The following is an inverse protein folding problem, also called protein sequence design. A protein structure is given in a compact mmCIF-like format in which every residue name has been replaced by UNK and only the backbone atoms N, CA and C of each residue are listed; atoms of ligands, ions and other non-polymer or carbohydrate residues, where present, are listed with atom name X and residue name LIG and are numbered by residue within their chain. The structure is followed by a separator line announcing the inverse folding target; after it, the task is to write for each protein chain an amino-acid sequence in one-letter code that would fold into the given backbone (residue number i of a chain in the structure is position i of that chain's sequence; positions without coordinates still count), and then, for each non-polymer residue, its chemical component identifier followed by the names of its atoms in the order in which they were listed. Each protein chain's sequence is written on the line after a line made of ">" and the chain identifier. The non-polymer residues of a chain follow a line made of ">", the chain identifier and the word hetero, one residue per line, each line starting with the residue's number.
data_IF_723213834035
#
_entry.id   IF_723213834035
#
_cell.length_a   1.000
_cell.length_b   1.000
_cell.length_c   1.000
_cell.angle_alpha   90.00
_cell.angle_beta   90.00
_cell.angle_gamma   90.00
#
_symmetry.space_group_name_H-M   'P 1'
#
loop_
_entity.id
_entity.type
_entity.pdbx_description
1 polymer ?
#
# COMPACT_ATOMS: atom_id res chain seq x y z
N UNK A 1 -79.46 -12.09 4.67
CA UNK A 1 -79.54 -13.69 5.30
C UNK A 1 -79.15 -14.29 3.76
N UNK A 2 -78.42 -15.54 3.95
CA UNK A 2 -78.71 -16.13 3.17
C UNK A 2 -78.79 -17.61 3.32
N UNK A 3 -80.32 -18.31 2.80
CA UNK A 3 -80.63 -19.62 2.98
C UNK A 3 -79.32 -20.34 3.12
N UNK A 4 -79.51 -21.52 4.30
CA UNK A 4 -78.72 -23.08 4.07
C UNK A 4 -79.26 -24.21 3.29
N UNK A 5 -78.70 -24.83 2.90
CA UNK A 5 -79.38 -26.21 2.25
C UNK A 5 -80.27 -26.97 3.14
N UNK A 6 -79.94 -26.84 4.59
CA UNK A 6 -80.90 -27.01 5.62
C UNK A 6 -82.09 -26.30 5.55
N UNK A 7 -82.67 -24.67 5.69
CA UNK A 7 -83.30 -23.99 5.00
C UNK A 7 -84.47 -23.89 3.86
N UNK A 8 -83.72 -24.88 3.44
CA UNK A 8 -84.49 -25.29 1.39
C UNK A 8 -85.21 -26.64 1.68
N UNK A 9 -84.59 -27.32 2.91
CA UNK A 9 -84.80 -28.32 2.70
C UNK A 9 -86.51 -28.72 3.65
N UNK A 10 -85.87 -27.78 4.91
CA UNK A 10 -86.77 -27.53 5.82
C UNK A 10 -88.02 -26.72 5.50
N UNK A 11 -88.37 -26.23 4.38
CA UNK A 11 -88.89 -24.99 3.77
C UNK A 11 -90.63 -25.50 3.27
N UNK A 12 -91.25 -25.13 4.70
CA UNK A 12 -92.88 -25.50 4.41
C UNK A 12 -93.37 -24.32 3.35
N UNK A 13 -94.36 -24.55 2.87
CA UNK A 13 -94.97 -23.88 1.65
C UNK A 13 -96.40 -23.85 2.15
N UNK A 14 -97.38 -22.87 2.01
CA UNK A 14 -99.20 -22.78 2.52
C UNK A 14 -99.51 -23.13 0.73
N UNK A 15 -100.79 -23.79 1.84
CA UNK A 15 -101.43 -24.62 0.07
C UNK A 15 -102.74 -23.74 0.08
N UNK A 16 -102.79 -23.53 -1.39
CA UNK A 16 -103.57 -22.60 -1.96
C UNK A 16 -104.70 -22.95 -2.97
N UNK A 17 -106.36 -22.39 -3.55
CA UNK A 17 -106.77 -22.77 -4.06
C UNK A 17 -106.41 -23.23 -5.83
N UNK A 18 -105.41 -22.67 -6.39
CA UNK A 18 -104.57 -22.98 -7.18
C UNK A 18 -102.87 -22.40 -7.03
N UNK A 19 -102.02 -23.60 -7.34
CA UNK A 19 -100.59 -23.58 -7.13
C UNK A 19 -100.10 -24.59 -7.65
N UNK A 20 -98.59 -25.41 -7.60
CA UNK A 20 -98.01 -26.17 -8.42
C UNK A 20 -98.27 -27.30 -7.60
N UNK A 21 -97.70 -28.50 -8.40
CA UNK A 21 -98.10 -29.69 -8.16
C UNK A 21 -96.90 -30.04 -6.70
N UNK A 22 -97.19 -30.53 -5.65
CA UNK A 22 -96.70 -30.89 -4.49
C UNK A 22 -95.32 -31.67 -4.85
N UNK A 23 -95.68 -32.60 -5.39
CA UNK A 23 -94.61 -33.74 -5.64
C UNK A 23 -93.53 -33.07 -6.44
N UNK A 24 -93.68 -32.18 -7.74
CA UNK A 24 -93.20 -31.81 -9.03
C UNK A 24 -91.72 -30.42 -7.86
N UNK A 25 -92.65 -30.13 -6.96
CA UNK A 25 -91.86 -28.80 -6.46
C UNK A 25 -90.99 -29.27 -5.58
N UNK A 26 -91.32 -30.52 -4.86
CA UNK A 26 -90.19 -31.32 -3.79
C UNK A 26 -88.96 -32.16 -4.58
N UNK A 27 -89.25 -32.47 -5.37
CA UNK A 27 -88.82 -33.11 -6.49
C UNK A 27 -87.13 -32.35 -6.78
N UNK A 28 -87.84 -31.06 -7.36
CA UNK A 28 -86.91 -29.59 -7.81
C UNK A 28 -86.37 -28.84 -6.62
N UNK A 29 -86.83 -29.46 -5.20
CA UNK A 29 -86.46 -28.80 -4.35
C UNK A 29 -85.34 -29.80 -3.51
N UNK A 30 -85.30 -30.54 -3.72
CA UNK A 30 -84.40 -32.14 -3.50
C UNK A 30 -82.90 -32.06 -4.91
N UNK A 31 -83.51 -31.23 -5.81
CA UNK A 31 -82.18 -31.18 -6.54
C UNK A 31 -81.20 -30.03 -6.36
N UNK A 32 -82.16 -29.01 -6.09
CA UNK A 32 -81.89 -27.47 -5.71
C UNK A 32 -80.97 -27.70 -4.27
N UNK A 33 -81.14 -28.30 -3.15
CA UNK A 33 -80.59 -28.54 -1.77
C UNK A 33 -79.26 -29.28 -2.83
N UNK A 34 -79.68 -30.20 -3.06
CA UNK A 34 -77.99 -30.94 -3.45
C UNK A 34 -76.98 -30.12 -4.55
N UNK A 35 -77.77 -29.14 -4.83
CA UNK A 35 -76.80 -28.57 -5.89
C UNK A 35 -76.17 -27.50 -5.32
N UNK A 36 -76.86 -26.50 -4.39
CA UNK A 36 -76.63 -25.44 -3.17
C UNK A 36 -75.50 -26.18 -2.04
N UNK A 37 -75.70 -27.18 -1.87
CA UNK A 37 -74.57 -27.76 -0.60
C UNK A 37 -73.29 -27.78 -1.42
N UNK A 38 -73.33 -28.72 -2.73
CA UNK A 38 -71.71 -28.91 -3.65
C UNK A 38 -71.55 -27.25 -3.71
N UNK A 39 -72.38 -26.20 -3.91
CA UNK A 39 -72.00 -25.14 -3.92
C UNK A 39 -71.19 -24.59 -2.92
N UNK A 40 -72.15 -24.62 -1.67
CA UNK A 40 -71.29 -24.15 -0.32
C UNK A 40 -69.96 -24.63 -0.32
N UNK A 41 -70.19 -26.01 -0.46
CA UNK A 41 -68.76 -26.89 -0.25
C UNK A 41 -67.65 -26.27 -0.93
N UNK A 42 -67.98 -25.89 -2.34
CA UNK A 42 -67.27 -25.56 -3.44
C UNK A 42 -66.58 -24.29 -2.96
N UNK A 43 -67.20 -23.51 -2.24
CA UNK A 43 -66.74 -21.83 -2.00
C UNK A 43 -66.10 -21.53 -0.41
N UNK A 44 -66.50 -22.56 0.06
CA UNK A 44 -65.69 -23.01 1.57
C UNK A 44 -64.25 -23.09 0.87
N UNK A 45 -64.41 -24.53 0.12
CA UNK A 45 -62.64 -24.90 -0.62
C UNK A 45 -62.39 -23.73 -0.85
N UNK A 46 -62.78 -22.63 -1.50
CA UNK A 46 -62.04 -21.35 -2.37
C UNK A 46 -61.91 -20.54 -1.54
N UNK A 47 -62.62 -20.36 -0.65
CA UNK A 47 -62.11 -19.30 0.68
C UNK A 47 -60.66 -19.59 1.30
N UNK A 48 -60.73 -21.20 1.45
CA UNK A 48 -59.95 -21.13 2.56
C UNK A 48 -58.94 -21.30 1.61
N UNK A 49 -58.30 -21.98 0.24
CA UNK A 49 -57.57 -21.55 -0.85
C UNK A 49 -56.60 -20.09 -0.51
N UNK A 50 -57.87 -19.54 -1.42
CA UNK A 50 -57.82 -18.14 -0.88
C UNK A 50 -56.97 -17.14 0.41
N UNK A 51 -57.25 -17.96 1.64
CA UNK A 51 -57.10 -17.26 2.43
C UNK A 51 -55.04 -17.65 2.66
N UNK A 52 -55.09 -18.71 2.12
CA UNK A 52 -53.84 -20.07 1.85
C UNK A 52 -52.73 -19.21 1.40
N UNK A 53 -53.47 -18.74 0.06
CA UNK A 53 -52.63 -17.86 -1.05
C UNK A 53 -52.34 -16.69 -0.73
N UNK A 54 -53.31 -15.77 0.12
CA UNK A 54 -52.97 -14.36 0.54
C UNK A 54 -51.88 -14.54 1.51
N UNK A 55 -51.54 -15.29 2.43
CA UNK A 55 -50.78 -15.60 3.37
C UNK A 55 -49.43 -15.90 3.12
N UNK A 56 -49.36 -16.86 1.52
CA UNK A 56 -48.13 -17.39 0.68
C UNK A 56 -47.54 -15.84 0.24
N UNK A 57 -48.69 -14.62 -0.48
CA UNK A 57 -48.12 -13.56 -1.04
C UNK A 57 -47.54 -13.19 0.38
N UNK A 58 -48.20 -12.26 0.83
CA UNK A 58 -47.64 -11.45 2.71
C UNK A 58 -46.67 -12.06 2.89
N UNK A 59 -46.11 -13.56 2.96
CA UNK A 59 -44.49 -14.67 3.17
C UNK A 59 -43.44 -13.70 2.09
N UNK A 60 -44.00 -13.76 0.47
CA UNK A 60 -42.82 -13.57 -0.28
C UNK A 60 -42.69 -11.84 -0.30
N UNK A 61 -43.72 -11.51 -0.05
CA UNK A 61 -43.84 -9.14 -0.05
C UNK A 61 -42.64 -8.97 1.27
N UNK A 62 -42.67 -9.89 2.19
CA UNK A 62 -41.79 -9.68 2.99
C UNK A 62 -40.64 -10.00 2.82
N UNK A 63 -40.10 -10.93 2.22
CA UNK A 63 -39.14 -11.82 1.65
C UNK A 63 -38.71 -10.68 1.46
N UNK A 64 -39.19 -10.11 0.35
CA UNK A 64 -38.46 -9.21 -1.08
C UNK A 64 -38.34 -8.19 -0.75
N UNK A 65 -39.06 -7.04 0.16
CA UNK A 65 -38.62 -6.02 1.02
C UNK A 65 -37.28 -6.26 2.26
N UNK A 66 -37.01 -7.75 2.57
CA UNK A 66 -35.99 -7.85 3.55
C UNK A 66 -35.07 -7.66 2.69
N UNK A 67 -34.54 -8.40 1.43
CA UNK A 67 -33.82 -8.84 0.14
C UNK A 67 -33.56 -7.53 -0.09
N UNK A 68 -34.35 -6.64 -0.42
CA UNK A 68 -34.15 -5.32 -1.08
C UNK A 68 -33.59 -4.39 0.15
N UNK A 69 -33.81 -4.13 1.20
CA UNK A 69 -32.88 -3.33 2.62
C UNK A 69 -31.80 -4.44 2.39
N UNK A 70 -31.49 -5.63 2.11
CA UNK A 70 -30.19 -6.19 2.49
C UNK A 70 -29.47 -5.88 1.61
N UNK A 71 -30.29 -5.66 0.54
CA UNK A 71 -29.21 -4.91 -0.84
C UNK A 71 -28.67 -3.82 -0.64
N UNK A 72 -29.37 -2.87 -0.50
CA UNK A 72 -29.11 -1.61 0.08
C UNK A 72 -28.21 -1.55 0.78
N UNK A 73 -28.16 -1.97 2.01
CA UNK A 73 -26.95 -2.51 2.99
C UNK A 73 -25.81 -2.83 3.01
N UNK A 74 -25.56 -4.05 2.09
CA UNK A 74 -24.43 -4.23 0.91
C UNK A 74 -24.02 -3.31 0.38
N UNK A 75 -24.81 -2.65 -0.51
CA UNK A 75 -24.37 -1.59 -1.54
C UNK A 75 -23.52 -0.74 -0.61
N UNK A 76 -24.50 0.12 -0.01
CA UNK A 76 -23.82 1.03 1.22
C UNK A 76 -22.69 0.41 2.10
N UNK A 77 -22.39 -0.42 2.42
CA UNK A 77 -21.33 -0.99 2.74
C UNK A 77 -20.22 -1.23 2.04
N UNK A 78 -20.49 -1.57 0.65
CA UNK A 78 -19.29 -1.61 -0.18
C UNK A 78 -19.08 -0.15 -0.62
N UNK A 79 -19.70 0.50 -0.75
CA UNK A 79 -19.33 1.88 -1.26
C UNK A 79 -18.52 2.62 0.05
N UNK A 80 -18.55 2.02 1.34
CA UNK A 80 -18.47 2.91 2.55
C UNK A 80 -16.55 2.43 2.65
N UNK A 81 -16.54 0.77 2.38
CA UNK A 81 -14.93 0.67 1.87
C UNK A 81 -14.48 0.97 1.29
N UNK A 82 -15.03 1.23 0.01
CA UNK A 82 -14.29 1.76 -1.24
C UNK A 82 -14.00 3.12 -0.85
N UNK A 83 -14.78 4.18 -0.11
CA UNK A 83 -14.31 5.40 -0.02
C UNK A 83 -13.29 5.10 1.11
N UNK A 84 -13.03 4.50 1.98
CA UNK A 84 -12.31 4.32 2.84
C UNK A 84 -10.95 3.90 2.51
N UNK A 85 -11.21 2.81 1.50
CA UNK A 85 -9.57 2.39 0.85
C UNK A 85 -9.62 3.53 -0.11
N UNK A 86 -10.02 4.13 -0.68
CA UNK A 86 -9.76 5.26 -1.41
C UNK A 86 -8.34 6.75 -0.30
N UNK A 87 -9.39 6.57 0.64
CA UNK A 87 -8.80 7.85 1.44
C UNK A 87 -7.81 7.36 2.31
N UNK A 88 -7.41 6.21 2.37
CA UNK A 88 -6.37 5.50 2.39
C UNK A 88 -5.04 5.85 1.61
N UNK A 89 -5.61 4.88 0.67
CA UNK A 89 -4.57 5.05 -0.55
C UNK A 89 -3.90 6.34 -0.56
N UNK A 90 -5.02 7.78 -1.28
CA UNK A 90 -4.66 8.89 -1.27
C UNK A 90 -3.69 8.95 -0.06
N UNK A 91 -4.02 9.04 1.45
CA UNK A 91 -2.91 9.53 2.49
C UNK A 91 -1.59 8.84 2.65
N UNK A 92 -1.61 7.24 2.09
CA UNK A 92 -0.38 6.40 1.52
C UNK A 92 0.90 7.17 0.42
N UNK A 93 -0.19 7.42 -0.58
CA UNK A 93 0.83 8.00 -1.47
C UNK A 93 1.24 9.41 -1.08
N UNK A 94 0.12 10.12 -0.33
CA UNK A 94 0.72 12.05 -0.08
C UNK A 94 2.07 11.53 1.29
N UNK A 95 1.59 10.76 1.82
CA UNK A 95 3.05 10.34 3.03
C UNK A 95 3.86 9.98 2.11
N UNK A 96 3.79 8.81 1.38
CA UNK A 96 5.15 8.58 1.03
C UNK A 96 5.83 9.73 -0.20
N UNK A 97 4.99 10.68 -0.48
CA UNK A 97 5.79 11.39 -1.54
C UNK A 97 6.48 12.65 -0.43
N UNK A 98 5.47 12.75 1.00
CA UNK A 98 6.24 13.88 1.73
C UNK A 98 7.94 13.25 2.52
N UNK A 99 7.16 12.04 2.43
CA UNK A 99 8.80 11.34 3.16
C UNK A 99 10.30 11.24 2.24
N UNK A 100 9.78 11.24 1.16
CA UNK A 100 10.53 10.95 -0.68
C UNK A 100 11.48 12.56 -0.63
N UNK A 101 10.47 13.81 -0.41
CA UNK A 101 10.75 14.93 -0.60
C UNK A 101 11.90 15.41 0.52
N UNK A 102 11.16 14.95 1.84
CA UNK A 102 12.10 15.06 2.84
C UNK A 102 13.33 14.04 2.70
N UNK A 103 13.74 13.14 2.02
CA UNK A 103 14.60 12.47 1.78
C UNK A 103 15.55 13.23 0.81
N UNK A 104 15.00 13.66 -0.32
CA UNK A 104 16.10 14.12 -1.37
C UNK A 104 16.42 15.57 -0.48
N UNK A 105 15.55 16.72 -0.05
CA UNK A 105 16.06 17.41 0.83
C UNK A 105 16.95 17.58 1.49
N UNK A 106 16.92 16.09 2.51
CA UNK A 106 18.07 16.10 3.47
C UNK A 106 19.57 15.83 2.86
N UNK A 107 19.22 15.06 1.66
CA UNK A 107 20.85 14.53 0.43
C UNK A 107 21.43 15.69 0.18
N UNK A 108 20.11 16.66 -0.32
CA UNK A 108 20.84 18.10 -1.12
C UNK A 108 21.76 18.99 0.38
N UNK A 109 20.92 19.05 1.07
CA UNK A 109 21.55 19.33 2.23
C UNK A 109 23.35 19.17 2.92
N UNK A 110 23.16 17.69 3.30
CA UNK A 110 24.00 16.61 3.29
C UNK A 110 25.08 16.87 1.81
N UNK A 111 25.01 17.48 0.91
CA UNK A 111 26.03 17.24 -0.09
C UNK A 111 26.44 18.76 -0.36
N UNK A 112 25.64 19.69 0.33
CA UNK A 112 26.23 21.44 0.53
C UNK A 112 26.93 20.84 1.66
N UNK A 113 27.08 20.68 2.65
CA UNK A 113 28.16 20.46 4.04
C UNK A 113 29.02 19.90 3.31
N UNK A 114 29.20 18.72 2.83
CA UNK A 114 30.21 18.08 2.55
C UNK A 114 30.99 18.85 1.31
N UNK A 115 30.36 19.40 0.43
CA UNK A 115 31.40 20.51 -0.09
C UNK A 115 31.63 21.74 0.91
N UNK A 116 31.02 22.39 1.94
CA UNK A 116 31.66 23.20 2.28
C UNK A 116 32.82 22.65 3.28
N UNK A 117 32.43 21.51 3.59
CA UNK A 117 34.30 20.69 4.58
C UNK A 117 34.84 20.36 3.86
N UNK A 118 34.55 20.24 2.64
CA UNK A 118 35.90 20.00 1.51
C UNK A 118 36.66 20.91 1.02
N UNK A 119 35.77 22.57 1.19
CA UNK A 119 36.48 23.54 0.44
C UNK A 119 37.62 23.63 1.78
N UNK A 120 36.88 24.07 3.43
CA UNK A 120 37.70 24.22 4.63
C UNK A 120 39.09 23.32 4.44
N UNK A 121 39.06 21.80 4.12
CA UNK A 121 40.11 21.15 4.73
C UNK A 121 40.83 21.50 3.42
N UNK A 122 40.40 21.66 2.50
CA UNK A 122 41.05 21.61 1.04
C UNK A 122 42.49 23.55 1.49
N UNK A 123 41.43 24.31 2.14
CA UNK A 123 42.36 25.62 2.48
C UNK A 123 43.11 25.89 3.52
N UNK A 124 42.72 24.77 4.59
CA UNK A 124 43.73 24.12 5.70
C UNK A 124 44.49 23.60 5.19
N UNK A 125 44.51 22.92 3.71
CA UNK A 125 45.72 21.75 3.22
C UNK A 125 46.85 22.85 2.55
N UNK A 126 46.22 23.83 1.50
CA UNK A 126 46.87 24.84 0.81
C UNK A 126 47.86 25.63 1.92
N UNK A 127 47.38 26.44 2.95
CA UNK A 127 47.89 27.15 4.36
C UNK A 127 48.99 26.27 4.74
N UNK A 128 48.47 24.79 5.18
CA UNK A 128 49.59 24.02 5.91
C UNK A 128 50.67 23.80 4.67
N UNK A 129 50.56 23.53 3.86
CA UNK A 129 51.67 23.27 2.61
C UNK A 129 52.51 24.92 2.50
N UNK A 130 52.13 26.14 2.61
CA UNK A 130 52.68 26.82 2.71
C UNK A 130 53.78 27.23 3.75
N UNK A 131 53.30 26.98 4.97
CA UNK A 131 53.54 27.09 6.52
C UNK A 131 54.86 26.11 6.48
N UNK A 132 54.84 24.62 5.55
CA UNK A 132 55.81 23.75 5.71
C UNK A 132 56.89 24.10 4.61
N UNK A 133 56.39 24.50 3.68
CA UNK A 133 57.39 25.19 2.44
C UNK A 133 58.46 26.45 3.20
N UNK A 134 57.46 27.45 3.74
CA UNK A 134 58.48 28.00 4.46
C UNK A 134 59.33 27.91 5.50
N UNK A 135 58.86 26.74 6.37
CA UNK A 135 59.83 26.62 6.83
C UNK A 135 60.82 25.32 6.84
N UNK A 136 60.43 24.84 5.76
CA UNK A 136 62.09 24.25 4.73
C UNK A 136 62.85 25.04 4.72
N UNK A 137 62.62 26.07 3.22
CA UNK A 137 63.03 27.06 3.49
C UNK A 137 64.00 27.72 4.14
N UNK A 138 63.80 28.14 5.01
CA UNK A 138 64.29 29.15 6.24
C UNK A 138 65.03 27.68 7.42
N UNK A 139 64.45 26.53 7.38
CA UNK A 139 65.99 25.48 7.71
C UNK A 139 66.94 25.41 6.72
N UNK A 140 67.15 25.54 5.28
CA UNK A 140 67.91 25.25 4.26
C UNK A 140 69.01 26.62 4.35
N UNK A 141 68.09 27.75 4.77
CA UNK A 141 68.97 29.08 5.03
C UNK A 141 69.65 29.05 6.03
N UNK A 142 69.57 28.68 7.09
CA UNK A 142 69.99 28.18 7.92
C UNK A 142 71.32 27.34 8.18
N UNK A 143 71.09 26.08 7.12
CA UNK A 143 71.72 25.27 7.17
C UNK A 143 73.40 26.04 6.14
N UNK A 144 72.71 27.21 5.24
CA UNK A 144 73.96 27.20 4.46
C UNK A 144 74.58 28.62 4.90
N UNK A 145 73.81 28.84 6.19
CA UNK A 145 74.72 30.35 6.99
C UNK A 145 75.17 29.32 7.91
N UNK A 146 74.98 28.32 8.18
CA UNK A 146 76.21 27.36 9.12
C UNK A 146 77.39 27.03 8.55
N UNK A 147 76.51 26.31 7.05
CA UNK A 147 78.08 25.91 6.02
C UNK A 147 78.94 27.53 5.99
N UNK A 148 78.40 28.49 5.18
CA UNK A 148 79.62 29.41 5.23
C UNK A 148 80.01 30.52 6.47
N UNK A 149 79.43 29.79 7.74
CA UNK A 149 80.42 30.25 9.26
C UNK A 149 81.36 29.18 9.16
N UNK A 150 81.20 28.05 8.96
CA UNK A 150 82.27 27.00 8.59
C UNK A 150 83.14 27.37 8.24
N UNK A 151 82.96 27.64 6.32
CA UNK A 151 84.17 27.62 5.50
C UNK A 151 84.88 29.15 6.17
N UNK A 152 84.31 30.12 6.52
CA UNK A 152 84.80 31.47 6.93
C UNK A 152 85.79 31.20 7.97
N UNK A 153 85.67 30.16 9.03
CA UNK A 153 86.31 30.11 10.24
C UNK A 153 87.19 29.12 9.93
N UNK A 154 87.38 28.21 9.09
CA UNK A 154 88.03 26.56 8.45
C UNK A 154 88.38 26.87 7.49
N UNK A 155 89.22 27.93 6.76
CA UNK A 155 89.58 28.39 5.99
C UNK A 155 91.30 27.77 6.11
N UNK A 156 91.36 26.36 5.92
CA UNK A 156 92.60 26.13 6.18
C UNK A 156 93.15 26.02 4.78
N UNK A 157 93.60 26.79 4.74
CA UNK A 157 94.61 26.87 3.29
C UNK A 157 95.52 25.66 3.29
N UNK A 158 95.40 24.55 3.04
CA UNK A 158 96.48 23.53 2.61
C UNK A 158 95.78 22.53 1.91
N UNK A 159 95.82 22.04 0.88
CA UNK A 159 95.49 20.59 0.28
C UNK A 159 96.05 19.12 0.65
N UNK A 160 95.49 18.67 1.62
CA UNK A 160 95.98 17.44 1.81
C UNK A 160 95.01 16.82 0.65
N UNK A 161 95.92 16.17 -0.34
CA UNK A 161 95.31 15.27 -1.21
C UNK A 161 95.09 13.89 -0.12
N UNK A 162 93.82 13.87 0.64
CA UNK A 162 93.49 12.11 0.70
C UNK A 162 92.45 12.31 -0.29
N UNK A 163 92.54 11.27 -1.21
CA UNK A 163 91.58 10.84 -1.65
C UNK A 163 90.87 10.34 -1.05
N UNK A 164 89.44 10.74 -0.15
CA UNK A 164 88.25 9.97 0.46
C UNK A 164 87.43 9.39 -0.89
N UNK A 165 87.85 8.21 -0.86
CA UNK A 165 86.75 7.34 -1.90
C UNK A 165 85.22 7.52 -1.85
N UNK A 166 84.88 8.23 -2.24
CA UNK A 166 83.27 8.57 -2.32
C UNK A 166 82.75 7.44 -2.69
N UNK A 167 82.23 5.90 -2.13
CA UNK A 167 81.49 4.85 -2.22
C UNK A 167 80.33 5.73 -2.69
N UNK A 168 80.38 5.63 -4.25
CA UNK A 168 79.02 5.88 -4.66
C UNK A 168 77.97 4.65 -4.22
N UNK A 169 77.53 5.69 -3.04
CA UNK A 169 75.99 4.91 -2.72
C UNK A 169 75.25 4.84 -4.09
N UNK A 170 74.91 4.15 -4.58
CA UNK A 170 74.42 3.88 -5.69
C UNK A 170 73.01 4.05 -5.45
N UNK A 171 72.32 4.89 -5.68
CA UNK A 171 70.54 5.60 -5.71
C UNK A 171 70.16 4.10 -6.75
N UNK A 172 69.72 3.25 -6.04
CA UNK A 172 68.61 2.33 -6.52
C UNK A 172 67.44 3.21 -6.72
N UNK A 173 67.21 4.31 -7.86
CA UNK A 173 65.54 4.30 -8.13
C UNK A 173 64.71 3.10 -8.12
N UNK A 174 64.25 2.80 -7.36
CA UNK A 174 62.76 1.61 -7.03
C UNK A 174 61.98 2.41 -7.22
N UNK A 175 61.42 3.22 -8.69
CA UNK A 175 60.35 3.22 -8.89
C UNK A 175 59.32 2.16 -9.10
N UNK A 176 58.94 1.29 -8.23
CA UNK A 176 58.02 0.59 -8.47
C UNK A 176 56.86 0.91 -8.55
N UNK A 177 56.79 0.95 -10.73
CA UNK A 177 55.78 1.38 -10.81
C UNK A 177 54.52 0.48 -10.83
N UNK A 178 53.28 1.05 -9.66
CA UNK A 178 52.33 0.36 -9.48
C UNK A 178 51.14 -0.21 -10.09
N UNK A 179 51.84 -0.60 -11.23
CA UNK A 179 50.63 -1.18 -12.24
C UNK A 179 49.58 -1.60 -11.32
N UNK A 180 48.56 -1.10 -10.95
CA UNK A 180 47.14 -1.25 -10.57
C UNK A 180 46.70 -2.08 -11.94
N UNK A 181 46.86 -3.25 -12.50
CA UNK A 181 46.18 -4.21 -12.66
C UNK A 181 45.37 -4.58 -12.03
N UNK A 182 43.79 -4.49 -11.85
CA UNK A 182 43.09 -4.54 -10.61
C UNK A 182 41.93 -5.77 -11.50
N UNK A 183 42.40 -6.94 -11.30
CA UNK A 183 42.13 -8.29 -11.41
C UNK A 183 40.47 -7.96 -11.28
N UNK A 184 40.04 -8.76 -12.56
CA UNK A 184 38.14 -8.35 -12.74
C UNK A 184 37.56 -9.75 -11.59
N UNK A 185 38.38 -10.38 -10.84
CA UNK A 185 38.05 -11.28 -9.45
C UNK A 185 38.08 -10.42 -8.57
N UNK A 186 38.76 -9.23 -8.26
CA UNK A 186 38.97 -8.07 -7.48
C UNK A 186 37.67 -7.24 -7.39
N UNK A 187 37.71 -6.70 -8.83
CA UNK A 187 36.10 -6.07 -9.19
C UNK A 187 34.88 -6.99 -9.25
N UNK A 188 34.59 -8.33 -8.61
CA UNK A 188 34.04 -9.04 -8.49
C UNK A 188 33.67 -9.58 -6.73
N UNK A 189 34.61 -9.47 -6.38
CA UNK A 189 34.86 -9.55 -4.88
C UNK A 189 34.02 -7.98 -4.47
N UNK A 190 34.26 -6.65 -4.80
CA UNK A 190 33.80 -5.62 -4.28
C UNK A 190 32.79 -5.95 -4.13
N UNK A 191 32.27 -6.02 -5.52
CA UNK A 191 30.60 -5.71 -5.91
C UNK A 191 29.87 -6.87 -5.47
N UNK A 192 30.03 -8.04 -5.08
CA UNK A 192 29.67 -8.94 -4.02
C UNK A 192 29.58 -8.52 -2.70
N UNK A 193 30.71 -8.15 -2.28
CA UNK A 193 30.39 -7.14 -0.88
C UNK A 193 29.02 -6.47 -0.26
N UNK A 194 28.96 -5.33 -1.51
CA UNK A 194 28.18 -4.25 -1.80
C UNK A 194 26.26 -4.95 -1.96
N UNK A 195 26.61 -6.03 -2.95
CA UNK A 195 24.93 -6.78 -3.06
C UNK A 195 24.77 -7.49 -1.64
N UNK A 196 25.18 -7.88 -1.01
CA UNK A 196 24.64 -8.77 0.70
C UNK A 196 24.36 -7.85 1.47
N UNK A 197 23.74 -6.20 1.13
CA UNK A 197 24.19 -5.28 2.50
C UNK A 197 22.54 -4.52 2.15
N UNK A 198 21.73 -4.85 1.71
CA UNK A 198 20.09 -5.23 1.42
C UNK A 198 19.38 -5.84 1.87
N UNK A 199 19.01 -5.90 3.63
CA UNK A 199 18.08 -6.90 3.37
C UNK A 199 17.82 -6.07 5.27
#
# INVERSE_FOLDING_TARGET
>A
MKLTPMDINNKEFKRGLRGYLQDEVDEFLDDVVDNYEELYKENAKLKEKIEVLNEQVEHYAKIESTIQNTLVLAQNAADQAKESSQKEAELIVKNANETAQRIVDKAHNDVIQINDEFDRVKQEFIKFRAKFRNFINTQLETFDDLEKDLNKNYSISTPVEEEIGIKDIAYEESYNEVNEEVSQDDLKEIKSFFANKED
#
